data_IF_445438738968
#
_entry.id   IF_445438738968
#
_cell.length_a   1.000
_cell.length_b   1.000
_cell.length_c   1.000
_cell.angle_alpha   90.00
_cell.angle_beta   90.00
_cell.angle_gamma   90.00
#
_symmetry.space_group_name_H-M   'P 1'
#
loop_
_entity.id
_entity.type
_entity.pdbx_description
1 polymer ?
#
# COMPACT_ATOMS: atom_id res chain seq x y z
N UNK A 1 102.17 -61.78 20.75
CA UNK A 1 101.45 -61.13 19.51
C UNK A 1 100.72 -60.01 20.01
N UNK A 2 101.90 -59.41 19.57
CA UNK A 2 101.93 -57.66 20.04
C UNK A 2 100.26 -57.45 18.85
N UNK A 3 99.56 -56.04 19.20
CA UNK A 3 98.36 -55.60 18.59
C UNK A 3 99.10 -54.72 17.93
N UNK A 4 98.76 -54.15 16.53
CA UNK A 4 99.39 -53.27 15.96
C UNK A 4 98.92 -52.35 15.32
N UNK A 5 97.37 -52.22 15.88
CA UNK A 5 96.57 -51.37 15.52
C UNK A 5 95.90 -51.15 16.90
N UNK A 6 95.88 -49.30 16.82
CA UNK A 6 95.36 -48.34 17.90
C UNK A 6 93.98 -48.89 17.77
N UNK A 7 93.05 -49.23 18.66
CA UNK A 7 91.64 -50.07 18.66
C UNK A 7 90.69 -48.73 18.78
N UNK A 8 91.04 -47.80 19.24
CA UNK A 8 90.66 -46.03 19.17
C UNK A 8 90.46 -45.79 17.73
N UNK A 9 91.09 -45.90 16.77
CA UNK A 9 91.24 -45.59 15.22
C UNK A 9 90.69 -46.66 14.70
N UNK A 10 90.62 -47.89 14.86
CA UNK A 10 89.39 -48.71 14.02
C UNK A 10 87.71 -49.05 14.12
N UNK A 11 87.79 -48.27 15.54
CA UNK A 11 86.50 -48.34 16.31
C UNK A 11 86.03 -47.15 15.71
N UNK A 12 86.93 -45.96 15.53
CA UNK A 12 85.81 -44.63 14.61
C UNK A 12 85.95 -44.66 13.27
N UNK A 13 87.12 -45.76 12.78
CA UNK A 13 86.60 -46.07 11.28
C UNK A 13 85.32 -47.09 10.98
N UNK A 14 85.26 -48.08 11.81
CA UNK A 14 83.65 -48.76 12.28
C UNK A 14 82.30 -48.11 12.22
N UNK A 15 82.78 -46.76 12.95
CA UNK A 15 81.51 -46.10 13.29
C UNK A 15 81.40 -45.10 12.19
N UNK A 16 82.12 -44.75 11.63
CA UNK A 16 81.71 -44.40 10.08
C UNK A 16 81.07 -44.95 9.34
N UNK A 17 81.64 -46.54 9.47
CA UNK A 17 80.68 -47.55 8.28
C UNK A 17 79.62 -47.70 8.23
N UNK A 18 79.17 -47.56 9.55
CA UNK A 18 77.74 -47.28 10.35
C UNK A 18 77.74 -45.99 10.04
N UNK A 19 77.42 -45.35 8.75
CA UNK A 19 77.48 -44.11 7.51
C UNK A 19 76.32 -43.11 8.31
N UNK A 20 76.83 -42.19 8.87
CA UNK A 20 75.97 -40.90 9.61
C UNK A 20 74.53 -41.38 8.51
N UNK A 21 72.97 -41.60 8.83
CA UNK A 21 72.41 -41.43 8.41
C UNK A 21 72.14 -40.61 7.60
N UNK A 22 72.51 -40.07 7.11
CA UNK A 22 71.53 -38.77 5.99
C UNK A 22 70.30 -39.55 6.35
N UNK A 23 69.30 -39.23 7.39
CA UNK A 23 68.03 -38.56 7.19
C UNK A 23 68.47 -37.09 6.64
N UNK A 24 68.69 -37.06 5.29
CA UNK A 24 67.69 -36.20 4.39
C UNK A 24 66.88 -35.90 5.23
N UNK A 25 66.46 -35.13 6.07
CA UNK A 25 65.47 -34.68 7.26
C UNK A 25 64.61 -34.26 5.96
N UNK A 26 63.75 -35.12 5.71
CA UNK A 26 62.26 -34.96 4.44
C UNK A 26 61.28 -33.74 5.39
N UNK A 27 61.08 -33.25 4.52
CA UNK A 27 60.84 -31.76 4.86
C UNK A 27 60.40 -32.31 6.17
N UNK A 28 60.84 -31.08 7.22
CA UNK A 28 60.31 -31.32 8.65
C UNK A 28 58.83 -32.02 8.83
N UNK A 29 58.56 -32.50 9.86
CA UNK A 29 57.19 -32.95 9.98
C UNK A 29 55.89 -31.45 10.45
N UNK A 30 56.60 -30.81 11.00
CA UNK A 30 55.88 -29.58 11.15
C UNK A 30 55.74 -28.86 9.99
N UNK A 31 56.53 -28.89 8.99
CA UNK A 31 56.04 -28.08 7.69
C UNK A 31 55.17 -28.48 7.23
N UNK A 32 54.39 -29.96 7.21
CA UNK A 32 53.10 -30.55 6.83
C UNK A 32 52.05 -30.27 7.83
N UNK A 33 52.44 -30.15 9.02
CA UNK A 33 51.03 -29.76 10.13
C UNK A 33 51.12 -27.75 9.81
N UNK A 34 52.43 -27.22 9.45
CA UNK A 34 51.54 -26.02 9.59
C UNK A 34 50.68 -25.67 8.54
N UNK A 35 51.05 -26.49 7.46
CA UNK A 35 50.07 -26.66 5.83
C UNK A 35 49.18 -26.83 6.10
N UNK A 36 48.82 -28.02 7.17
CA UNK A 36 47.75 -28.48 7.15
C UNK A 36 46.70 -27.75 7.58
N UNK A 37 47.28 -26.95 9.13
CA UNK A 37 46.73 -25.77 9.94
C UNK A 37 45.92 -24.67 9.07
N UNK A 38 47.07 -23.96 8.23
CA UNK A 38 46.81 -22.83 7.33
C UNK A 38 45.43 -23.57 6.34
N UNK A 39 45.48 -24.44 5.97
CA UNK A 39 44.47 -25.10 5.01
C UNK A 39 43.64 -25.31 5.16
N UNK A 40 43.02 -25.68 6.89
CA UNK A 40 41.79 -26.11 7.51
C UNK A 40 41.30 -24.27 7.87
N UNK A 41 42.13 -23.76 8.33
CA UNK A 41 41.83 -21.94 8.73
C UNK A 41 41.11 -21.45 7.58
N UNK A 42 41.43 -21.66 6.52
CA UNK A 42 41.11 -21.08 5.22
C UNK A 42 39.80 -21.77 4.68
N UNK A 43 39.91 -22.81 4.72
CA UNK A 43 38.64 -23.55 4.42
C UNK A 43 37.77 -22.78 5.72
N UNK A 44 38.03 -23.12 6.62
CA UNK A 44 36.46 -22.75 7.37
C UNK A 44 36.34 -20.95 7.73
N UNK A 45 37.58 -20.14 7.41
CA UNK A 45 37.63 -18.76 7.03
C UNK A 45 36.17 -18.99 5.38
N UNK A 46 36.82 -19.57 4.64
CA UNK A 46 35.86 -19.32 3.39
C UNK A 46 34.55 -19.91 3.76
N UNK A 47 34.16 -20.61 4.36
CA UNK A 47 32.69 -21.45 4.69
C UNK A 47 32.03 -20.09 6.07
N UNK A 48 33.06 -19.52 6.56
CA UNK A 48 32.31 -18.20 7.47
C UNK A 48 31.95 -16.80 6.98
N UNK A 49 32.50 -16.67 5.88
CA UNK A 49 32.33 -15.59 4.57
C UNK A 49 31.77 -15.90 3.77
N UNK A 50 31.50 -16.95 3.39
CA UNK A 50 30.39 -17.17 1.75
C UNK A 50 28.85 -17.06 2.62
N UNK A 51 28.78 -16.09 1.93
CA UNK A 51 27.19 -15.46 2.27
C UNK A 51 26.00 -15.94 0.88
N UNK A 52 25.55 -17.46 1.24
CA UNK A 52 24.92 -17.52 0.20
C UNK A 52 23.52 -16.75 -0.10
N UNK A 53 23.40 -15.67 -1.14
CA UNK A 53 22.38 -15.44 -1.43
C UNK A 53 21.14 -15.82 -2.12
N UNK A 54 20.46 -16.56 -1.88
CA UNK A 54 19.29 -17.16 -2.37
C UNK A 54 18.27 -16.45 -2.84
N UNK A 55 18.45 -15.92 -4.09
CA UNK A 55 17.27 -15.14 -5.22
C UNK A 55 16.05 -15.85 -4.88
N UNK A 56 15.27 -15.55 -4.40
CA UNK A 56 13.80 -15.84 -4.55
C UNK A 56 12.52 -15.11 -5.71
N UNK A 57 12.69 -15.52 -7.02
CA UNK A 57 11.96 -14.93 -7.82
C UNK A 57 10.02 -15.13 -7.10
N UNK A 58 9.87 -13.97 -6.86
CA UNK A 58 8.18 -13.45 -6.54
C UNK A 58 7.57 -13.17 -7.43
N UNK A 59 6.38 -13.80 -8.26
CA UNK A 59 5.46 -13.52 -8.93
C UNK A 59 4.84 -11.93 -8.71
N UNK A 60 4.52 -10.93 -8.77
CA UNK A 60 3.60 -10.01 -8.12
C UNK A 60 2.78 -9.87 -9.27
N UNK A 61 1.08 -9.33 -8.85
CA UNK A 61 0.12 -8.53 -10.01
C UNK A 61 0.71 -6.76 -9.43
N UNK A 62 0.99 -6.21 -10.58
CA UNK A 62 0.46 -4.85 -10.16
C UNK A 62 -0.74 -4.50 -10.46
N UNK A 63 -1.43 -4.23 -8.76
CA UNK A 63 -2.70 -3.95 -8.53
C UNK A 63 -2.90 -2.02 -8.17
N UNK A 64 -3.90 -1.44 -8.55
CA UNK A 64 -4.37 -0.25 -8.21
C UNK A 64 -4.53 -0.27 -6.59
N UNK A 65 -4.08 0.64 -6.09
CA UNK A 65 -4.43 0.56 -5.00
C UNK A 65 -4.86 2.15 -4.58
N UNK A 66 -5.85 2.78 -4.39
CA UNK A 66 -6.89 2.50 -4.35
C UNK A 66 -7.72 1.93 -5.29
N UNK A 67 -8.44 0.56 -4.89
CA UNK A 67 -9.34 0.03 -5.94
C UNK A 67 -10.37 1.11 -7.18
N UNK A 68 -9.89 0.75 -8.31
CA UNK A 68 -11.35 1.86 -8.92
C UNK A 68 -12.40 1.47 -8.39
N UNK A 69 -13.17 1.98 -8.78
CA UNK A 69 -14.73 2.21 -8.27
C UNK A 69 -15.56 2.70 -9.48
N UNK A 70 -16.35 1.94 -9.96
CA UNK A 70 -17.57 1.62 -10.77
C UNK A 70 -18.94 3.15 -10.16
N UNK A 71 -18.96 4.60 -10.72
CA UNK A 71 -20.02 5.39 -10.06
C UNK A 71 -21.08 5.28 -11.32
N UNK A 72 -21.85 5.01 -10.95
CA UNK A 72 -23.63 4.76 -11.46
C UNK A 72 -24.53 5.78 -11.39
N UNK A 73 -25.15 5.99 -12.30
CA UNK A 73 -26.32 7.37 -12.70
C UNK A 73 -27.21 6.56 -11.50
N UNK A 74 -27.89 7.72 -10.73
CA UNK A 74 -28.93 6.83 -9.37
C UNK A 74 -30.48 7.09 -10.28
N UNK A 75 -30.45 7.58 -11.27
CA UNK A 75 -31.85 7.52 -12.08
C UNK A 75 -31.46 7.83 -13.99
N UNK A 76 -32.54 6.94 -14.28
CA UNK A 76 -32.23 7.29 -15.98
C UNK A 76 -32.84 8.71 -15.93
N UNK A 77 -32.00 9.04 -17.23
CA UNK A 77 -32.13 10.91 -17.64
C UNK A 77 -30.91 10.98 -18.53
N UNK A 78 -30.98 12.42 -19.32
CA UNK A 78 -29.72 12.80 -20.07
C UNK A 78 -29.32 13.47 -19.68
N UNK A 79 -27.63 13.38 -19.89
CA UNK A 79 -26.59 14.12 -19.73
C UNK A 79 -26.40 14.92 -20.03
N UNK A 80 -26.76 16.44 -18.97
CA UNK A 80 -27.12 18.00 -19.65
C UNK A 80 -25.52 18.57 -19.32
N UNK A 81 -24.67 18.22 -18.42
CA UNK A 81 -23.28 19.04 -18.31
C UNK A 81 -22.57 18.07 -17.94
N UNK A 82 -21.39 17.94 -18.56
CA UNK A 82 -19.88 17.71 -18.44
C UNK A 82 -18.92 18.06 -17.47
N UNK A 83 -18.82 17.37 -16.55
CA UNK A 83 -17.45 18.86 -15.65
C UNK A 83 -16.04 18.08 -15.60
N UNK A 84 -15.81 17.01 -16.22
CA UNK A 84 -14.47 16.50 -16.16
C UNK A 84 -14.21 15.51 -17.62
N UNK A 85 -13.24 15.31 -17.81
CA UNK A 85 -12.67 14.76 -18.58
C UNK A 85 -12.03 13.35 -18.36
N UNK A 86 -11.76 12.39 -19.71
CA UNK A 86 -11.30 11.31 -19.25
C UNK A 86 -9.81 11.40 -19.05
N UNK A 87 -8.86 10.81 -18.19
CA UNK A 87 -7.90 11.02 -17.39
C UNK A 87 -7.41 12.25 -16.50
N UNK A 88 -8.68 13.34 -16.37
CA UNK A 88 -8.25 14.34 -15.38
C UNK A 88 -8.39 13.43 -13.98
N UNK A 89 -7.81 13.86 -12.69
CA UNK A 89 -7.15 13.92 -11.46
C UNK A 89 -8.62 14.41 -10.58
N UNK A 90 -9.35 13.40 -10.24
CA UNK A 90 -10.62 13.70 -9.52
C UNK A 90 -10.71 13.66 -7.98
N UNK A 91 -11.13 14.62 -7.20
CA UNK A 91 -11.29 14.51 -5.40
C UNK A 91 -12.75 13.62 -5.03
N UNK A 92 -12.43 13.39 -4.00
CA UNK A 92 -13.88 12.44 -3.96
C UNK A 92 -14.75 14.03 -3.43
N UNK A 93 -16.30 13.83 -4.05
CA UNK A 93 -17.08 14.47 -3.80
C UNK A 93 -16.94 15.36 -5.24
N UNK A 94 -16.11 15.91 -5.77
CA UNK A 94 -16.65 16.34 -7.14
C UNK A 94 -17.44 15.72 -7.45
N UNK A 95 -18.37 17.03 -8.61
CA UNK A 95 -19.28 16.49 -9.27
C UNK A 95 -18.06 16.34 -10.69
N UNK A 96 -18.70 15.32 -11.48
CA UNK A 96 -18.62 14.77 -12.44
C UNK A 96 -19.84 15.36 -13.90
N UNK A 97 -20.37 14.83 -13.47
CA UNK A 97 -21.87 15.06 -14.20
C UNK A 97 -22.99 15.49 -14.07
N UNK A 98 -23.89 16.75 -14.59
CA UNK A 98 -25.11 16.75 -14.14
C UNK A 98 -26.12 15.91 -15.27
N UNK A 99 -27.07 15.37 -14.87
CA UNK A 99 -27.97 14.37 -15.22
C UNK A 99 -29.42 15.54 -14.98
N UNK A 100 -30.26 15.51 -16.59
CA UNK A 100 -31.66 16.30 -16.60
C UNK A 100 -32.03 14.46 -15.84
N UNK A 101 -33.33 14.48 -15.32
CA UNK A 101 -33.66 13.28 -15.13
C UNK A 101 -35.23 14.16 -15.19
N UNK A 102 -35.42 15.02 -15.73
CA UNK A 102 -36.82 15.52 -16.09
C UNK A 102 -37.86 14.43 -17.21
N UNK A 103 -39.20 13.76 -16.74
CA UNK A 103 -40.04 13.33 -16.60
C UNK A 103 -40.76 14.58 -18.00
N UNK A 104 -40.44 14.12 -19.30
CA UNK A 104 -40.95 14.92 -20.42
C UNK A 104 -42.63 13.74 -20.76
N UNK A 105 -43.95 14.58 -19.92
CA UNK A 105 -44.83 13.77 -20.73
C UNK A 105 -45.62 14.89 -21.61
N UNK A 106 -46.93 14.25 -22.34
CA UNK A 106 -47.93 15.42 -23.55
C UNK A 106 -47.96 16.87 -22.96
N UNK A 107 -47.87 16.88 -21.44
CA UNK A 107 -48.00 18.11 -21.17
C UNK A 107 -46.69 19.50 -20.69
N UNK A 108 -45.81 18.68 -21.30
CA UNK A 108 -44.63 19.30 -21.13
C UNK A 108 -43.70 18.78 -20.32
N UNK A 109 -42.47 19.41 -19.49
CA UNK A 109 -41.45 18.77 -18.10
C UNK A 109 -42.41 18.67 -17.30
N UNK A 110 -42.87 18.13 -15.97
CA UNK A 110 -43.35 17.27 -14.99
C UNK A 110 -42.83 18.47 -14.11
N UNK A 111 -41.64 18.15 -14.05
CA UNK A 111 -41.19 19.05 -12.52
C UNK A 111 -41.44 20.40 -12.87
N UNK A 112 -41.48 21.56 -14.19
CA UNK A 112 -41.36 22.66 -13.82
C UNK A 112 -43.08 23.30 -13.53
N UNK A 113 -44.02 22.43 -14.25
CA UNK A 113 -45.37 22.12 -13.91
C UNK A 113 -45.82 21.68 -12.44
N UNK A 114 -45.35 20.74 -11.95
CA UNK A 114 -45.45 20.47 -10.39
C UNK A 114 -45.14 21.89 -9.44
N UNK A 115 -44.06 22.62 -9.86
CA UNK A 115 -43.48 23.58 -9.37
C UNK A 115 -44.13 24.92 -9.54
N UNK A 116 -45.31 24.94 -10.31
CA UNK A 116 -45.87 25.85 -10.92
C UNK A 116 -47.41 25.57 -9.98
N UNK A 117 -47.44 24.19 -10.02
CA UNK A 117 -48.61 24.17 -9.05
C UNK A 117 -48.88 24.47 -7.43
N UNK A 118 -47.50 23.92 -7.11
CA UNK A 118 -47.33 24.17 -5.72
C UNK A 118 -46.88 25.94 -5.39
N UNK A 119 -46.52 26.59 -6.28
CA UNK A 119 -46.59 27.76 -6.02
C UNK A 119 -48.32 28.54 -5.79
N UNK A 120 -49.04 28.12 -6.97
CA UNK A 120 -50.13 28.19 -6.75
C UNK A 120 -50.73 27.94 -5.77
N UNK A 121 -50.33 26.89 -4.90
CA UNK A 121 -50.95 26.24 -3.93
C UNK A 121 -50.50 27.16 -2.86
N UNK A 122 -48.85 27.26 -2.36
CA UNK A 122 -49.02 28.33 -1.97
C UNK A 122 -49.47 29.89 -1.23
N UNK A 123 -49.90 30.40 -2.75
CA UNK A 123 -50.58 31.69 -2.64
C UNK A 123 -52.25 31.62 -2.87
N UNK A 124 -52.66 30.76 -2.81
CA UNK A 124 -54.09 29.93 -2.80
C UNK A 124 -54.06 30.42 -1.22
N UNK A 125 -53.44 29.37 -0.48
CA UNK A 125 -53.22 29.65 0.81
C UNK A 125 -53.23 30.86 1.89
N UNK A 126 -52.31 31.22 1.43
CA UNK A 126 -51.73 32.89 1.93
C UNK A 126 -53.11 33.84 1.79
N UNK A 127 -53.74 33.58 0.72
CA UNK A 127 -55.37 34.60 0.49
C UNK A 127 -56.02 33.96 1.40
N UNK A 128 -56.48 32.70 1.73
CA UNK A 128 -57.23 31.83 2.72
C UNK A 128 -56.73 32.22 4.54
N UNK A 129 -55.35 32.77 4.32
CA UNK A 129 -55.04 33.04 6.40
C UNK A 129 -55.03 34.68 5.82
N UNK A 130 -55.30 35.41 4.54
CA UNK A 130 -55.81 36.51 5.01
C UNK A 130 -57.46 36.65 5.39
N UNK A 131 -57.77 35.96 4.35
CA UNK A 131 -59.12 36.12 4.47
C UNK A 131 -60.27 35.70 6.01
N UNK A 132 -59.17 34.49 6.65
CA UNK A 132 -59.36 34.73 8.05
C UNK A 132 -59.16 35.27 9.09
N UNK A 133 -57.80 35.98 8.98
CA UNK A 133 -57.37 37.11 9.87
C UNK A 133 -58.37 38.30 9.94
N UNK A 134 -59.48 38.66 8.54
CA UNK A 134 -60.28 39.29 8.43
C UNK A 134 -61.71 39.58 8.80
N UNK A 135 -62.16 38.10 8.95
CA UNK A 135 -63.08 37.39 9.16
C UNK A 135 -62.87 37.73 10.91
N UNK A 136 -61.77 37.23 11.44
CA UNK A 136 -61.76 37.38 12.58
C UNK A 136 -61.69 38.77 13.44
N UNK A 137 -60.91 39.54 12.63
CA UNK A 137 -61.07 41.06 13.20
C UNK A 137 -62.64 41.49 13.47
N UNK A 138 -63.43 41.58 12.10
CA UNK A 138 -64.85 41.77 11.69
C UNK A 138 -65.55 40.82 12.97
N UNK A 139 -65.48 39.85 12.87
CA UNK A 139 -65.91 38.83 14.25
C UNK A 139 -65.92 40.26 15.71
N UNK A 140 -64.77 40.27 15.95
CA UNK A 140 -64.24 40.61 17.39
C UNK A 140 -65.01 42.31 16.94
N UNK A 141 -64.59 42.97 16.13
CA UNK A 141 -65.62 44.20 15.99
C UNK A 141 -66.87 44.43 16.63
N UNK A 142 -67.92 43.79 15.54
CA UNK A 142 -69.33 43.30 15.96
C UNK A 142 -69.18 43.24 17.58
N UNK A 143 -68.52 42.04 17.47
CA UNK A 143 -68.72 41.36 19.01
C UNK A 143 -68.50 42.93 20.28
N UNK A 144 -67.38 43.68 20.27
CA UNK A 144 -67.69 44.85 20.83
C UNK A 144 -68.68 45.71 20.63
N UNK A 145 -68.84 46.29 19.46
CA UNK A 145 -69.48 47.09 19.08
C UNK A 145 -71.35 46.39 20.24
N UNK A 146 -71.54 44.98 20.25
CA UNK A 146 -72.74 44.84 20.73
C UNK A 146 -72.71 45.18 22.43
N UNK A 147 -71.18 44.74 22.73
CA UNK A 147 -71.31 44.45 24.41
C UNK A 147 -71.10 46.30 24.55
N UNK A 148 -71.28 47.28 23.87
CA UNK A 148 -71.06 48.80 23.70
C UNK A 148 -72.67 49.30 24.06
N UNK A 149 -73.47 48.61 23.55
CA UNK A 149 -75.12 48.84 23.18
C UNK A 149 -75.68 48.31 24.89
N UNK A 150 -75.22 48.09 25.92
CA UNK A 150 -75.70 47.53 26.71
C UNK A 150 -75.42 48.29 27.92
#
# INVERSE_FOLDING_TARGET
MRDLFRQEATDHQRAKWAGKALLINGLPAWCFGLLSFLFILVFLSFLIFSHYTRRINVYGEITTFPRSVNVFAPQQGFISERFVEVGDVVKKGQRLYQIDVSRVTDNGKVSANTRLALENQLKHVDSIILKLQDNKRMTLENLRAQKKTV
#
